data_IF_901276523696
#
_entry.id   IF_901276523696
#
_cell.length_a   1.000
_cell.length_b   1.000
_cell.length_c   1.000
_cell.angle_alpha   90.00
_cell.angle_beta   90.00
_cell.angle_gamma   90.00
#
_symmetry.space_group_name_H-M   'P 1'
#
loop_
_entity.id
_entity.type
_entity.pdbx_description
1 polymer ?
#
# COMPACT_ATOMS: atom_id res chain seq x y z
N UNK A 1 52.54 -24.57 -20.93
CA UNK A 1 53.06 -25.63 -19.66
C UNK A 1 51.87 -25.40 -18.57
N UNK A 2 51.16 -26.32 -18.69
CA UNK A 2 51.45 -27.53 -18.06
C UNK A 2 50.69 -26.72 -16.69
N UNK A 3 49.46 -27.41 -15.83
CA UNK A 3 48.69 -28.92 -16.23
C UNK A 3 47.35 -28.72 -15.10
N UNK A 4 46.71 -29.84 -15.23
CA UNK A 4 45.64 -29.96 -14.91
C UNK A 4 45.86 -31.62 -14.63
N UNK A 5 44.90 -32.77 -14.13
CA UNK A 5 44.03 -32.49 -12.57
C UNK A 5 44.53 -34.03 -12.03
N UNK A 6 44.11 -34.62 -11.06
CA UNK A 6 43.77 -35.71 -10.37
C UNK A 6 42.45 -35.60 -9.68
N UNK A 7 41.31 -36.16 -10.01
CA UNK A 7 40.54 -37.34 -10.42
C UNK A 7 40.76 -38.47 -9.62
N UNK A 8 39.32 -38.78 -9.08
CA UNK A 8 38.78 -40.36 -8.84
C UNK A 8 38.80 -40.69 -6.97
N UNK A 9 38.16 -41.33 -6.16
CA UNK A 9 37.45 -42.43 -6.80
C UNK A 9 36.21 -42.67 -5.24
N UNK A 10 35.27 -43.14 -6.43
CA UNK A 10 34.44 -43.49 -6.10
C UNK A 10 34.18 -45.46 -5.45
N UNK A 11 33.63 -45.57 -4.08
CA UNK A 11 33.23 -46.75 -3.60
C UNK A 11 31.96 -47.25 -2.92
N UNK A 12 30.95 -47.79 -3.49
CA UNK A 12 30.33 -48.28 -2.85
C UNK A 12 29.91 -49.39 -3.84
N UNK A 13 29.09 -50.95 -3.53
CA UNK A 13 28.88 -51.49 -2.27
C UNK A 13 29.31 -52.74 -2.54
N UNK A 14 28.90 -54.00 -1.19
CA UNK A 14 28.77 -55.21 -1.43
C UNK A 14 28.57 -55.71 0.04
N UNK A 15 27.51 -56.64 0.25
CA UNK A 15 26.42 -57.47 -0.21
C UNK A 15 26.25 -58.98 1.11
N UNK A 16 24.96 -59.29 0.82
CA UNK A 16 25.14 -60.83 0.90
C UNK A 16 25.26 -61.26 2.40
N UNK A 17 23.53 -61.59 2.26
CA UNK A 17 23.20 -62.90 3.07
C UNK A 17 23.18 -63.46 4.33
N UNK A 18 22.43 -64.03 5.50
CA UNK A 18 21.60 -65.01 5.54
C UNK A 18 22.13 -66.39 5.95
N UNK A 19 21.96 -67.19 6.89
CA UNK A 19 22.07 -68.05 7.51
C UNK A 19 21.38 -67.99 8.79
N UNK A 20 20.59 -68.65 9.42
CA UNK A 20 19.67 -70.33 9.51
C UNK A 20 20.12 -71.30 10.56
N UNK A 21 18.96 -71.52 11.66
CA UNK A 21 18.80 -72.46 12.32
C UNK A 21 19.66 -73.45 13.00
N UNK A 22 19.35 -74.03 14.15
CA UNK A 22 18.23 -74.75 14.80
C UNK A 22 18.45 -75.17 16.29
N UNK A 23 17.40 -75.01 16.74
CA UNK A 23 16.24 -76.57 17.42
C UNK A 23 17.83 -77.39 18.75
N UNK A 24 16.85 -77.12 19.66
CA UNK A 24 16.68 -78.63 21.00
C UNK A 24 16.70 -77.86 22.18
N UNK A 25 15.74 -78.36 23.43
CA UNK A 25 14.85 -79.88 23.59
C UNK A 25 13.86 -79.55 24.69
N UNK A 26 12.50 -80.27 24.93
CA UNK A 26 11.86 -80.96 26.28
C UNK A 26 12.21 -82.29 26.23
N UNK A 27 11.79 -82.83 26.95
CA UNK A 27 10.22 -82.96 27.53
C UNK A 27 9.62 -83.37 28.70
N UNK A 28 8.73 -83.60 29.20
CA UNK A 28 8.07 -84.23 30.36
C UNK A 28 6.54 -83.62 31.58
N UNK A 29 5.51 -83.30 31.20
CA UNK A 29 4.40 -84.27 31.16
C UNK A 29 4.10 -84.21 33.01
N UNK A 30 2.65 -83.97 33.66
CA UNK A 30 1.60 -84.52 33.18
C UNK A 30 1.00 -84.20 33.97
N UNK A 31 -0.57 -84.25 33.65
CA UNK A 31 -2.08 -84.17 33.41
C UNK A 31 -2.88 -83.26 34.28
N UNK A 32 -3.85 -82.96 34.10
CA UNK A 32 -5.13 -82.23 34.36
C UNK A 32 -6.23 -81.89 33.64
N UNK A 33 -6.77 -82.89 33.25
CA UNK A 33 -8.40 -82.84 32.21
C UNK A 33 -8.97 -82.36 32.69
N UNK A 34 -10.14 -81.43 32.05
CA UNK A 34 -11.46 -80.71 32.39
C UNK A 34 -11.92 -80.43 30.92
N UNK A 35 -12.91 -80.87 30.72
CA UNK A 35 -13.92 -81.05 29.57
C UNK A 35 -14.72 -79.28 29.56
N UNK A 36 -14.41 -78.89 28.54
CA UNK A 36 -15.60 -77.79 28.22
C UNK A 36 -15.81 -77.79 26.59
N UNK A 37 -16.83 -78.27 26.36
CA UNK A 37 -17.69 -78.11 25.31
C UNK A 37 -17.05 -77.03 23.86
N UNK A 38 -16.57 -77.62 22.72
CA UNK A 38 -16.71 -77.11 21.10
C UNK A 38 -17.91 -76.08 20.99
N UNK A 39 -17.68 -74.76 20.57
CA UNK A 39 -18.50 -74.39 19.94
C UNK A 39 -17.80 -73.45 18.55
N UNK A 40 -18.52 -73.57 17.29
CA UNK A 40 -17.93 -74.14 16.21
C UNK A 40 -17.41 -72.28 15.76
N UNK A 41 -16.42 -72.77 14.58
CA UNK A 41 -16.38 -71.26 14.11
C UNK A 41 -16.84 -71.00 12.72
N UNK A 42 -18.14 -69.88 12.78
CA UNK A 42 -18.36 -69.44 11.55
C UNK A 42 -17.65 -68.34 10.93
N UNK A 43 -16.50 -68.51 10.20
CA UNK A 43 -16.20 -67.38 9.39
C UNK A 43 -17.28 -66.17 8.96
N UNK A 44 -16.96 -65.08 9.39
CA UNK A 44 -17.63 -63.75 9.12
C UNK A 44 -16.80 -62.55 8.34
N UNK A 45 -16.58 -63.05 7.64
CA UNK A 45 -15.80 -61.54 6.61
C UNK A 45 -16.55 -60.47 6.90
N UNK A 46 -15.65 -59.83 7.80
CA UNK A 46 -15.98 -58.24 7.79
C UNK A 46 -15.60 -57.31 7.03
N UNK A 47 -16.66 -57.29 5.55
CA UNK A 47 -16.49 -56.10 5.07
C UNK A 47 -16.34 -54.26 5.72
N UNK A 48 -15.23 -53.87 5.18
CA UNK A 48 -15.13 -52.92 5.46
C UNK A 48 -16.26 -51.55 5.69
N UNK A 49 -16.40 -50.69 6.83
CA UNK A 49 -17.24 -49.57 6.81
C UNK A 49 -16.32 -48.69 7.14
N UNK A 50 -15.49 -47.90 6.47
CA UNK A 50 -14.81 -46.68 6.54
C UNK A 50 -16.19 -45.71 6.80
N UNK A 51 -16.67 -45.51 7.93
CA UNK A 51 -17.30 -44.66 8.59
C UNK A 51 -16.63 -43.03 8.52
N UNK A 52 -16.62 -42.50 7.21
CA UNK A 52 -15.85 -40.72 6.78
C UNK A 52 -17.78 -40.01 7.68
N UNK A 53 -17.19 -39.97 9.02
CA UNK A 53 -18.51 -39.20 9.63
C UNK A 53 -18.31 -37.34 8.82
N UNK A 54 -19.37 -37.58 7.81
CA UNK A 54 -19.64 -36.38 6.81
C UNK A 54 -19.81 -35.08 7.90
N UNK A 55 -20.04 -35.42 9.54
CA UNK A 55 -20.01 -34.45 10.19
C UNK A 55 -18.91 -33.80 10.63
N UNK A 56 -17.88 -34.70 10.65
CA UNK A 56 -16.85 -33.52 11.38
C UNK A 56 -16.07 -32.58 10.10
N UNK A 57 -16.16 -33.32 8.64
CA UNK A 57 -15.63 -32.21 7.68
C UNK A 57 -16.53 -30.69 7.64
N UNK A 58 -18.08 -30.70 8.71
CA UNK A 58 -19.16 -29.54 8.72
C UNK A 58 -18.43 -28.54 9.42
N UNK A 59 -18.14 -29.06 10.74
CA UNK A 59 -17.51 -28.67 11.74
C UNK A 59 -16.01 -28.06 11.52
N UNK A 60 -15.12 -28.80 11.12
CA UNK A 60 -13.95 -28.34 10.55
C UNK A 60 -14.36 -27.15 9.62
N UNK A 61 -14.89 -27.31 8.90
CA UNK A 61 -15.31 -26.09 7.93
C UNK A 61 -16.08 -24.99 8.47
N UNK A 62 -17.27 -25.14 9.47
CA UNK A 62 -17.40 -24.25 10.43
C UNK A 62 -16.58 -23.38 11.32
N UNK A 63 -15.37 -24.32 11.63
CA UNK A 63 -14.85 -23.92 12.79
C UNK A 63 -13.74 -22.85 11.99
N UNK A 64 -12.97 -23.64 10.49
CA UNK A 64 -12.11 -22.43 9.75
C UNK A 64 -13.31 -21.11 9.54
N UNK A 65 -14.33 -21.59 9.19
CA UNK A 65 -14.78 -20.34 8.74
C UNK A 65 -15.34 -18.95 9.74
N UNK A 66 -15.63 -19.98 11.52
CA UNK A 66 -15.58 -18.66 12.52
C UNK A 66 -14.39 -18.16 12.42
N UNK A 67 -13.23 -19.04 12.25
CA UNK A 67 -11.67 -18.43 12.63
C UNK A 67 -10.94 -17.55 11.96
N UNK A 68 -11.39 -17.27 10.23
CA UNK A 68 -11.37 -16.46 9.35
C UNK A 68 -12.27 -15.36 9.76
N UNK A 69 -13.42 -15.53 10.04
CA UNK A 69 -14.42 -14.18 10.31
C UNK A 69 -14.01 -13.67 11.96
N UNK A 70 -12.99 -14.16 12.55
CA UNK A 70 -12.46 -13.30 13.77
C UNK A 70 -10.88 -12.66 13.18
N UNK A 71 -10.47 -13.49 12.26
CA UNK A 71 -9.59 -12.82 11.83
C UNK A 71 -9.69 -11.47 10.86
N UNK A 72 -10.77 -11.32 10.38
CA UNK A 72 -11.18 -10.43 9.80
C UNK A 72 -12.02 -9.49 10.71
N UNK A 73 -12.35 -10.00 11.61
CA UNK A 73 -13.07 -8.94 12.63
C UNK A 73 -12.07 -8.57 13.51
N UNK A 74 -10.86 -9.22 13.86
CA UNK A 74 -10.00 -8.39 14.21
C UNK A 74 -8.76 -7.66 13.71
N UNK A 75 -8.79 -8.19 12.44
CA UNK A 75 -8.36 -7.14 10.73
C UNK A 75 -8.98 -5.77 11.25
N UNK A 76 -10.29 -5.54 10.77
CA UNK A 76 -11.50 -4.86 10.89
C UNK A 76 -11.09 -3.85 12.07
N UNK A 77 -11.29 -4.43 13.15
CA UNK A 77 -10.89 -3.39 14.55
C UNK A 77 -9.24 -2.82 14.99
N UNK A 78 -8.79 -3.29 14.37
CA UNK A 78 -7.48 -3.08 14.58
C UNK A 78 -6.78 -1.83 13.12
N UNK A 79 -7.63 -2.04 11.92
CA UNK A 79 -7.70 -0.86 11.04
C UNK A 79 -8.64 0.80 11.12
N UNK A 80 -9.52 0.14 12.39
CA UNK A 80 -10.66 1.01 12.85
C UNK A 80 -9.95 1.60 13.60
N UNK A 81 -8.70 1.57 14.66
CA UNK A 81 -8.20 2.40 15.38
C UNK A 81 -7.60 3.43 14.78
N UNK A 82 -8.43 4.51 15.29
CA UNK A 82 -7.87 6.09 15.01
C UNK A 82 -6.54 6.11 15.61
N UNK A 83 -5.49 7.22 14.87
CA UNK A 83 -4.62 7.33 14.60
C UNK A 83 -4.62 8.63 15.86
N UNK A 84 -3.87 8.21 16.99
CA UNK A 84 -3.60 9.55 17.94
C UNK A 84 -2.46 10.25 17.75
N UNK A 85 -2.84 10.98 17.13
CA UNK A 85 -2.14 12.55 16.25
C UNK A 85 -1.81 13.36 17.52
N UNK A 86 -2.23 13.44 18.41
CA UNK A 86 -2.33 13.79 19.74
C UNK A 86 -3.09 15.60 19.91
N UNK A 87 -4.34 15.46 18.79
CA UNK A 87 -5.48 16.31 19.09
C UNK A 87 -4.76 17.19 17.96
N UNK A 88 -3.96 17.30 17.25
CA UNK A 88 -3.14 18.36 16.10
C UNK A 88 -3.20 17.65 14.97
N UNK A 89 -3.77 18.39 13.75
CA UNK A 89 -3.74 18.23 12.29
C UNK A 89 -2.24 18.13 11.87
N UNK A 90 -2.48 16.67 11.60
CA UNK A 90 -0.71 16.53 11.07
C UNK A 90 -0.10 16.95 9.74
N UNK A 91 0.91 17.57 9.41
CA UNK A 91 1.26 17.92 7.97
C UNK A 91 2.00 17.50 7.86
N UNK A 92 2.40 16.97 6.45
CA UNK A 92 2.93 16.27 5.85
C UNK A 92 3.71 16.60 4.35
N UNK A 93 4.75 17.03 4.35
CA UNK A 93 5.82 17.75 2.94
C UNK A 93 5.93 16.63 2.10
N UNK A 94 5.46 16.58 1.16
CA UNK A 94 6.10 15.46 -0.06
C UNK A 94 7.03 16.53 -0.81
N UNK A 95 8.21 15.74 -0.94
CA UNK A 95 9.21 16.79 -1.71
C UNK A 95 8.83 16.31 -3.70
N UNK A 96 9.70 16.45 -4.39
CA UNK A 96 9.91 16.19 -6.18
C UNK A 96 10.20 15.16 -6.16
N UNK A 97 9.91 14.47 -6.53
CA UNK A 97 10.56 12.65 -7.20
C UNK A 97 10.13 12.10 -5.97
N UNK A 98 9.64 11.97 -4.74
CA UNK A 98 8.89 11.27 -3.80
C UNK A 98 8.59 9.96 -4.46
N UNK A 99 8.80 8.62 -3.93
CA UNK A 99 7.74 7.60 -4.20
C UNK A 99 7.13 7.45 -3.08
N UNK A 100 6.02 6.61 -2.94
CA UNK A 100 5.00 6.27 -1.95
C UNK A 100 5.91 5.64 -0.99
N UNK A 101 6.74 4.68 -1.46
CA UNK A 101 7.38 3.95 -0.06
C UNK A 101 8.10 4.59 0.71
N UNK A 102 9.17 6.26 0.46
CA UNK A 102 9.40 6.83 0.78
C UNK A 102 8.87 7.50 1.54
N UNK A 103 7.32 7.89 1.34
CA UNK A 103 6.66 8.73 2.17
C UNK A 103 6.02 8.01 3.41
N UNK A 104 5.79 6.47 2.84
CA UNK A 104 5.16 5.69 3.94
C UNK A 104 6.26 5.21 5.25
N UNK A 105 7.93 5.31 4.45
CA UNK A 105 8.85 5.60 5.41
C UNK A 105 9.00 6.43 6.46
N UNK A 106 9.38 7.54 6.01
CA UNK A 106 8.74 9.01 6.33
C UNK A 106 7.96 9.09 7.63
N UNK A 107 6.82 9.02 6.87
CA UNK A 107 5.45 8.38 8.32
C UNK A 107 5.77 8.23 9.06
N UNK A 108 6.07 6.10 8.93
CA UNK A 108 6.56 6.18 10.19
C UNK A 108 7.33 6.12 10.80
N UNK A 109 8.70 6.78 10.75
CA UNK A 109 9.87 7.61 11.31
C UNK A 109 8.79 8.33 12.09
N UNK A 110 7.67 9.18 11.92
CA UNK A 110 7.45 10.35 12.40
C UNK A 110 6.50 9.84 13.82
N UNK A 111 6.34 8.71 13.65
CA UNK A 111 5.32 7.79 14.23
C UNK A 111 3.59 7.61 14.15
N UNK A 112 3.26 8.28 13.17
CA UNK A 112 2.18 8.35 12.32
C UNK A 112 1.78 7.18 11.80
N UNK A 113 2.46 6.51 11.55
CA UNK A 113 1.84 4.74 10.77
C UNK A 113 2.98 3.92 11.75
N UNK A 114 2.09 3.22 12.53
CA UNK A 114 2.39 2.24 13.34
C UNK A 114 3.31 1.27 12.78
N UNK A 115 2.63 0.40 12.19
CA UNK A 115 2.93 -0.75 11.03
C UNK A 115 2.33 -0.20 9.54
N UNK A 116 3.94 -0.31 9.09
CA UNK A 116 4.62 0.25 7.81
C UNK A 116 4.12 -0.59 6.69
N UNK A 117 4.13 -1.89 6.98
CA UNK A 117 3.74 -2.93 6.25
C UNK A 117 2.54 -3.20 5.76
N UNK A 118 1.87 -2.85 6.69
CA UNK A 118 0.41 -2.97 6.30
C UNK A 118 -0.02 -1.99 5.33
N UNK A 119 0.90 -0.37 5.36
CA UNK A 119 0.58 1.03 4.61
C UNK A 119 1.26 0.50 3.27
N UNK A 120 2.00 -0.18 3.22
CA UNK A 120 2.62 -0.86 2.28
C UNK A 120 1.93 -1.90 1.45
N UNK A 121 1.20 -2.78 2.32
CA UNK A 121 0.60 -3.63 1.38
C UNK A 121 -0.77 -3.39 0.90
N UNK A 122 -1.31 -2.14 1.49
CA UNK A 122 -2.91 -1.60 1.14
C UNK A 122 -2.04 -1.25 -0.32
N UNK A 123 -1.30 -0.28 -0.43
CA UNK A 123 -0.76 0.41 -1.52
C UNK A 123 -0.61 -0.60 -2.98
N UNK A 124 -0.10 -1.91 -2.33
CA UNK A 124 0.03 -3.10 -3.41
C UNK A 124 -1.56 -3.32 -4.14
N UNK A 125 -2.58 -3.58 -3.20
CA UNK A 125 -3.88 -3.93 -3.68
C UNK A 125 -4.93 -2.73 -4.47
N UNK A 126 -4.37 -1.69 -3.97
CA UNK A 126 -5.20 -0.53 -4.62
C UNK A 126 -4.53 0.22 -5.97
N UNK A 127 -4.78 0.86 -6.87
CA UNK A 127 -4.35 1.60 -8.23
C UNK A 127 -4.23 3.39 -7.56
N UNK A 128 -3.12 3.45 -6.91
CA UNK A 128 -3.02 4.83 -6.11
C UNK A 128 -2.82 5.99 -7.72
N UNK A 129 -3.11 6.84 -7.30
CA UNK A 129 -2.69 8.23 -8.36
C UNK A 129 -1.57 8.56 -8.27
N UNK A 130 -0.99 8.87 -9.20
CA UNK A 130 0.63 9.88 -9.02
C UNK A 130 0.53 10.85 -8.41
N UNK A 131 1.97 10.56 -6.99
CA UNK A 131 2.07 11.37 -5.59
C UNK A 131 2.26 12.71 -6.36
N UNK A 132 1.66 14.05 -5.55
CA UNK A 132 1.50 14.72 -5.85
C UNK A 132 2.42 15.48 -4.87
N UNK A 133 3.96 16.32 -5.08
CA UNK A 133 4.62 17.28 -4.99
C UNK A 133 3.70 18.17 -4.30
N UNK A 134 3.80 18.80 -2.42
CA UNK A 134 3.33 19.70 -1.83
C UNK A 134 2.79 19.06 -0.15
N UNK A 135 2.39 19.89 0.17
CA UNK A 135 2.22 19.92 1.90
C UNK A 135 0.53 19.37 1.88
N UNK A 136 0.72 18.09 2.60
CA UNK A 136 -0.80 17.62 2.80
C UNK A 136 -1.25 17.57 4.58
N UNK A 137 -2.79 18.19 4.65
CA UNK A 137 -3.06 18.21 6.10
C UNK A 137 -3.88 17.16 6.22
N UNK A 138 -3.96 16.31 7.01
CA UNK A 138 -4.71 15.21 7.24
C UNK A 138 -5.25 15.72 9.18
N UNK A 139 -6.44 16.02 8.91
CA UNK A 139 -7.19 16.26 9.56
C UNK A 139 -7.79 15.32 10.46
N UNK A 140 -7.57 15.37 11.93
CA UNK A 140 -8.39 14.05 13.40
C UNK A 140 -9.90 14.47 13.16
N UNK A 141 -10.50 13.27 13.75
CA UNK A 141 -10.15 12.35 14.15
C UNK A 141 -9.88 11.65 12.71
N UNK A 142 -8.83 10.89 12.29
CA UNK A 142 -8.25 10.07 10.92
C UNK A 142 -8.46 8.64 11.32
N UNK A 143 -8.26 7.84 10.66
CA UNK A 143 -7.83 6.33 10.70
C UNK A 143 -7.11 6.12 9.71
N UNK A 144 -6.24 5.13 9.96
CA UNK A 144 -4.90 4.80 8.92
C UNK A 144 -5.52 4.33 7.56
N UNK A 145 -6.69 3.93 7.25
CA UNK A 145 -7.32 3.51 6.05
C UNK A 145 -7.67 4.91 5.24
N UNK A 146 -8.33 5.94 5.98
CA UNK A 146 -8.68 7.23 5.52
C UNK A 146 -7.50 7.83 5.01
N UNK A 147 -6.49 7.57 5.70
CA UNK A 147 -5.36 8.84 5.52
C UNK A 147 -4.74 8.53 4.73
N UNK A 148 -4.32 6.71 4.00
CA UNK A 148 -4.00 5.98 3.13
C UNK A 148 -4.80 6.49 1.97
N UNK A 149 -5.97 6.16 1.88
CA UNK A 149 -7.10 7.01 0.80
C UNK A 149 -6.94 7.84 0.56
N UNK A 150 -6.68 9.17 1.53
CA UNK A 150 -6.60 10.53 0.91
C UNK A 150 -5.27 10.59 0.24
N UNK A 151 -3.99 10.23 0.94
CA UNK A 151 -3.16 10.26 0.55
C UNK A 151 -3.13 9.73 -1.48
N UNK A 152 -3.43 8.43 -1.07
CA UNK A 152 -3.16 7.57 -2.78
C UNK A 152 -4.27 8.49 -4.01
N UNK A 153 -5.73 9.33 -3.07
CA UNK A 153 -6.67 9.77 -4.33
C UNK A 153 -5.79 11.60 -3.66
N UNK A 154 -4.45 11.92 -3.95
CA UNK A 154 -4.31 13.29 -3.83
C UNK A 154 -5.41 13.86 -2.95
N UNK A 155 -6.12 13.72 -2.06
CA UNK A 155 -6.87 14.69 -1.05
C UNK A 155 -6.14 14.88 0.12
N UNK A 156 -6.19 16.50 0.59
CA UNK A 156 -6.21 16.91 1.89
C UNK A 156 -4.67 17.92 1.29
N UNK A 157 -4.26 17.85 -0.40
CA UNK A 157 -3.06 18.38 -0.87
C UNK A 157 -3.85 20.08 -0.01
N UNK A 158 -2.81 20.99 0.43
CA UNK A 158 -2.58 22.32 0.72
C UNK A 158 -2.68 22.82 -0.78
N UNK A 159 -3.10 23.62 -1.19
CA UNK A 159 -3.38 24.27 -2.67
C UNK A 159 -3.32 26.02 -2.18
N UNK A 160 -2.75 26.55 -2.70
CA UNK A 160 -3.01 28.52 -3.02
C UNK A 160 -4.07 28.75 -4.22
N UNK A 161 -4.94 29.80 -3.26
CA UNK A 161 -6.18 29.96 -3.75
C UNK A 161 -6.03 31.25 -4.80
N UNK A 162 -6.02 31.54 -5.42
CA UNK A 162 -5.85 32.57 -6.27
C UNK A 162 -7.36 33.24 -7.12
N UNK A 163 -7.58 34.43 -6.86
CA UNK A 163 -9.37 34.85 -7.20
C UNK A 163 -8.63 35.88 -8.17
N UNK A 164 -9.22 36.12 -9.37
CA UNK A 164 -9.07 37.47 -10.32
C UNK A 164 -10.21 37.82 -10.37
N UNK A 165 -10.07 39.22 -9.76
CA UNK A 165 -12.08 39.98 -10.15
C UNK A 165 -11.84 39.93 -11.67
N UNK A 166 -13.14 40.99 -12.20
CA UNK A 166 -13.20 41.25 -13.18
C UNK A 166 -13.04 42.89 -13.17
N UNK A 167 -12.30 43.43 -14.10
CA UNK A 167 -11.87 44.85 -14.43
C UNK A 167 -10.71 44.53 -13.36
N UNK A 168 -9.93 43.82 -13.09
CA UNK A 168 -8.76 44.06 -12.24
C UNK A 168 -7.43 44.53 -13.06
N UNK A 169 -6.46 45.59 -12.74
CA UNK A 169 -5.22 45.91 -13.50
C UNK A 169 -4.75 45.18 -13.50
N UNK A 170 -3.42 45.06 -14.26
CA UNK A 170 -2.06 44.02 -14.36
C UNK A 170 -1.54 44.27 -13.33
N UNK A 171 -0.93 45.52 -12.33
CA UNK A 171 -0.50 46.32 -11.39
C UNK A 171 -0.94 45.70 -9.85
N UNK A 172 -2.38 45.42 -10.27
CA UNK A 172 -3.53 44.97 -9.04
C UNK A 172 -3.29 43.61 -9.11
N UNK A 173 -3.11 42.88 -10.10
CA UNK A 173 -2.73 41.50 -10.05
C UNK A 173 -1.53 41.10 -9.44
N UNK A 174 -0.73 41.59 -9.92
CA UNK A 174 1.06 41.63 -9.91
C UNK A 174 0.78 42.04 -8.23
N UNK A 175 -0.03 42.76 -7.65
CA UNK A 175 0.58 43.69 -6.28
C UNK A 175 -0.13 42.35 -5.22
N UNK A 176 -1.73 41.70 -6.23
CA UNK A 176 -1.82 40.57 -5.27
C UNK A 176 -1.48 39.38 -4.85
N UNK A 177 -0.53 38.63 -6.14
CA UNK A 177 0.06 38.05 -6.25
C UNK A 177 1.30 37.92 -4.86
N UNK A 178 2.21 39.44 -5.68
CA UNK A 178 3.41 39.32 -4.55
C UNK A 178 2.82 39.84 -2.88
N UNK A 179 1.59 39.92 -2.48
CA UNK A 179 1.19 39.64 -0.91
C UNK A 179 0.49 38.21 -0.62
N UNK A 180 0.49 36.77 -1.49
CA UNK A 180 0.13 35.74 -1.02
C UNK A 180 1.37 34.97 -0.58
N UNK A 181 1.47 34.34 0.58
CA UNK A 181 2.80 33.78 0.94
C UNK A 181 2.74 32.62 0.38
N UNK A 182 1.64 31.61 0.31
CA UNK A 182 1.48 30.57 -0.63
C UNK A 182 2.36 30.55 -2.27
N UNK A 183 2.24 31.17 -2.22
CA UNK A 183 3.09 31.45 -4.06
C UNK A 183 4.34 31.85 -4.58
N UNK A 184 4.98 31.53 -4.49
CA UNK A 184 6.58 31.76 -4.85
C UNK A 184 6.71 32.88 -5.69
N UNK A 185 7.00 34.10 -5.13
CA UNK A 185 7.58 35.25 -5.50
C UNK A 185 9.30 35.28 -6.80
N UNK A 186 8.75 35.25 -8.11
CA UNK A 186 9.77 35.44 -8.90
C UNK A 186 9.98 36.62 -9.89
N UNK A 187 8.74 37.20 -10.00
CA UNK A 187 8.74 38.66 -10.35
C UNK A 187 8.88 39.93 -9.41
N UNK A 188 9.47 40.13 -8.35
CA UNK A 188 9.51 40.83 -7.37
C UNK A 188 10.74 42.41 -8.16
N UNK A 189 11.70 41.93 -8.89
CA UNK A 189 12.56 42.70 -9.41
C UNK A 189 12.28 43.12 -11.03
N UNK A 190 11.44 42.68 -11.75
CA UNK A 190 11.20 42.65 -13.02
C UNK A 190 9.99 44.04 -13.22
N UNK A 191 10.79 44.39 -14.23
CA UNK A 191 9.22 45.76 -15.22
C UNK A 191 8.68 44.76 -15.86
N UNK A 192 7.38 45.46 -15.63
CA UNK A 192 6.21 45.44 -16.87
C UNK A 192 6.34 44.43 -18.16
N UNK A 193 7.10 45.22 -18.79
CA UNK A 193 7.89 44.78 -19.69
C UNK A 193 8.80 43.19 -20.15
N UNK A 194 9.37 42.89 -19.03
CA UNK A 194 10.00 41.97 -18.81
C UNK A 194 9.23 40.95 -18.42
N UNK A 195 8.13 40.94 -17.98
CA UNK A 195 7.37 40.19 -17.20
C UNK A 195 6.64 40.08 -18.34
N UNK A 196 6.30 40.66 -19.42
CA UNK A 196 5.10 40.24 -20.45
C UNK A 196 6.23 39.27 -21.39
N UNK A 197 7.64 39.88 -21.33
CA UNK A 197 8.24 38.85 -22.72
C UNK A 197 8.32 37.73 -21.78
N UNK A 198 8.69 37.69 -20.21
CA UNK A 198 9.06 36.08 -19.84
C UNK A 198 7.54 35.28 -19.98
N UNK A 199 6.61 36.05 -20.05
CA UNK A 199 5.07 35.21 -20.32
C UNK A 199 4.71 34.96 -21.61
N UNK A 200 5.78 35.09 -23.06
CA UNK A 200 6.09 35.43 -23.94
C UNK A 200 4.33 36.24 -24.67
N UNK A 201 3.95 36.99 -24.06
CA UNK A 201 2.59 38.09 -24.32
C UNK A 201 3.76 38.72 -25.15
N UNK A 202 2.87 38.84 -26.90
CA UNK A 202 2.72 39.93 -27.79
C UNK A 202 2.14 41.36 -27.87
N UNK A 203 1.28 41.31 -27.13
CA UNK A 203 0.12 42.58 -26.75
C UNK A 203 1.05 43.52 -25.91
N UNK A 204 1.41 44.85 -26.39
CA UNK A 204 1.81 46.13 -25.30
C UNK A 204 1.29 46.23 -24.19
N UNK A 205 -0.06 46.08 -24.15
CA UNK A 205 -1.27 46.21 -23.09
C UNK A 205 -1.54 45.28 -22.22
N UNK A 206 -1.02 45.05 -21.36
CA UNK A 206 -1.20 43.87 -20.43
C UNK A 206 -2.83 43.63 -19.91
N UNK A 207 -3.60 44.64 -20.12
CA UNK A 207 -5.50 44.86 -19.68
C UNK A 207 -5.74 43.56 -20.06
N UNK A 208 -6.90 42.67 -19.40
CA UNK A 208 -7.78 42.06 -20.07
C UNK A 208 -7.11 41.03 -20.78
N UNK A 209 -6.08 40.73 -20.54
CA UNK A 209 -5.34 39.47 -20.81
C UNK A 209 -5.24 38.13 -20.05
N UNK A 210 -6.14 38.38 -18.74
CA UNK A 210 -5.76 37.90 -17.79
C UNK A 210 -7.52 37.17 -17.72
N UNK A 211 -7.79 35.91 -17.30
CA UNK A 211 -9.07 35.54 -17.69
C UNK A 211 -9.87 35.78 -15.57
N UNK A 212 -10.63 36.65 -15.33
CA UNK A 212 -11.47 36.63 -14.01
C UNK A 212 -12.20 34.98 -14.09
N UNK A 213 -11.36 34.15 -12.71
CA UNK A 213 -11.95 32.95 -11.99
C UNK A 213 -11.29 33.12 -10.48
N UNK A 214 -11.25 32.18 -9.99
CA UNK A 214 -11.17 31.15 -8.93
C UNK A 214 -9.60 30.47 -9.47
N UNK A 215 -8.74 30.40 -9.25
CA UNK A 215 -7.65 29.30 -9.46
C UNK A 215 -7.27 28.90 -8.32
N UNK A 216 -7.32 27.45 -8.74
CA UNK A 216 -6.21 26.40 -6.90
C UNK A 216 -5.14 26.08 -7.83
N UNK A 217 -3.81 26.39 -7.38
CA UNK A 217 -2.54 26.32 -8.14
C UNK A 217 -1.89 25.15 -6.59
N UNK A 218 -0.43 24.56 -6.66
CA UNK A 218 -0.01 23.95 -5.52
C UNK A 218 0.71 24.93 -4.58
N UNK A 219 1.18 24.88 -3.55
CA UNK A 219 1.72 25.47 -2.76
C UNK A 219 3.11 25.91 -3.51
N UNK A 220 3.90 27.03 -3.45
CA UNK A 220 4.84 27.38 -3.99
C UNK A 220 4.56 27.07 -5.42
N UNK A 221 3.74 27.27 -5.95
CA UNK A 221 4.08 27.69 -7.41
C UNK A 221 4.30 28.98 -7.58
N UNK A 222 5.11 29.23 -8.77
CA UNK A 222 5.85 30.23 -9.39
C UNK A 222 4.80 31.42 -9.62
N UNK A 223 4.72 32.58 -9.08
CA UNK A 223 3.96 33.47 -10.07
C UNK A 223 3.70 33.77 -11.59
N UNK A 224 5.32 33.53 -11.67
CA UNK A 224 5.04 33.88 -13.70
C UNK A 224 4.54 32.13 -14.27
N UNK A 225 4.27 31.59 -13.53
CA UNK A 225 3.48 30.24 -13.88
C UNK A 225 1.93 30.16 -13.55
N UNK A 226 1.47 30.68 -12.63
CA UNK A 226 0.32 31.56 -12.62
C UNK A 226 -0.09 32.60 -13.21
N UNK A 227 0.74 33.11 -13.63
CA UNK A 227 0.51 34.25 -14.95
C UNK A 227 -0.11 33.50 -16.09
N UNK A 228 1.05 32.94 -16.19
CA UNK A 228 1.06 31.64 -17.42
C UNK A 228 -0.31 31.43 -17.80
N UNK A 229 -0.71 30.69 -17.05
CA UNK A 229 -2.31 29.70 -16.88
C UNK A 229 -3.08 30.47 -16.67
N UNK A 230 -3.05 32.03 -16.09
CA UNK A 230 -4.16 33.07 -16.47
C UNK A 230 -4.63 33.40 -17.87
N UNK A 231 -3.32 33.67 -18.43
CA UNK A 231 -2.89 34.18 -19.58
C UNK A 231 -3.83 33.23 -20.22
N UNK A 232 -3.57 32.00 -20.94
CA UNK A 232 -3.70 30.67 -21.46
C UNK A 232 -5.07 30.24 -21.33
N UNK A 233 -5.98 30.28 -20.22
CA UNK A 233 -7.11 30.59 -19.72
C UNK A 233 -7.95 31.39 -20.94
N UNK A 234 -7.57 32.67 -20.64
CA UNK A 234 -7.68 33.97 -21.69
C UNK A 234 -7.62 33.54 -23.07
N UNK A 235 -6.88 33.35 -23.07
CA UNK A 235 -6.69 33.45 -24.88
C UNK A 235 -7.80 31.71 -25.36
N UNK A 236 -8.01 31.00 -24.30
CA UNK A 236 -9.11 29.70 -24.70
C UNK A 236 -10.54 30.37 -24.55
N UNK A 237 -10.56 31.09 -23.69
CA UNK A 237 -12.09 31.69 -23.94
C UNK A 237 -12.35 32.30 -25.00
N UNK A 238 -11.32 33.31 -25.29
CA UNK A 238 -11.79 34.23 -26.87
C UNK A 238 -11.49 33.49 -27.83
N UNK A 239 -10.50 32.22 -27.93
CA UNK A 239 -11.22 30.85 -29.05
C UNK A 239 -12.50 30.31 -29.32
N UNK A 240 -13.32 30.52 -28.16
CA UNK A 240 -14.42 29.70 -27.54
C UNK A 240 -15.36 31.00 -27.92
N UNK A 241 -15.17 32.08 -28.16
CA UNK A 241 -16.22 33.35 -28.53
C UNK A 241 -16.42 32.98 -29.69
#
# INVERSE_FOLDING_TARGET
MSEAPKKNTQKKPDNSKKTVTKTKSAPKKIAGAVRVRAKRNTTQATKTKTTTSSSNKRVILSSFFLVLLMIVAWLYWSFERSLDLNGKSYIFSVEKGQSYNQVLDKMAQDGVIENVYLAKLYYKFIKPRPLQTGSYVFKEPISLLKLLSQLAKGEGLMMAKITVIEGITFKQLLAQLAANEQIKQTLKDKTQSEILQLLEIKEAHPEGLFAPDTYIFALNETDVKVLKHLYAQQQKILQQA
#
